data_IF_002620040230
#
_entry.id   IF_002620040230
#
_cell.length_a   1.000
_cell.length_b   1.000
_cell.length_c   1.000
_cell.angle_alpha   90.00
_cell.angle_beta   90.00
_cell.angle_gamma   90.00
#
_symmetry.space_group_name_H-M   'P 1'
#
loop_
_entity.id
_entity.type
_entity.pdbx_description
1 polymer ?
#
# COMPACT_ATOMS: atom_id res chain seq x y z
N UNK A 1 16.46 -4.41 -13.83
CA UNK A 1 15.07 -3.30 -14.12
C UNK A 1 13.86 -4.19 -13.61
N UNK A 2 14.28 -4.36 -12.15
CA UNK A 2 13.10 -4.82 -11.22
C UNK A 2 12.51 -3.50 -10.42
N UNK A 3 12.22 -2.44 -10.76
CA UNK A 3 12.09 -1.38 -10.17
C UNK A 3 10.23 -1.06 -10.17
N UNK A 4 9.67 -1.59 -10.98
CA UNK A 4 8.37 -1.28 -11.61
C UNK A 4 7.18 -0.96 -10.56
N UNK A 5 7.44 -1.68 -9.59
CA UNK A 5 6.32 -2.39 -8.81
C UNK A 5 7.03 -1.62 -7.25
N UNK A 6 8.35 -1.65 -7.00
CA UNK A 6 8.42 -1.00 -5.47
C UNK A 6 8.17 0.72 -5.72
N UNK A 7 8.37 1.23 -6.90
CA UNK A 7 8.33 2.44 -7.25
C UNK A 7 6.97 3.25 -6.87
N UNK A 8 6.29 2.54 -7.64
CA UNK A 8 4.52 3.00 -7.31
C UNK A 8 4.16 3.09 -5.44
N UNK A 9 4.78 1.83 -5.21
CA UNK A 9 3.68 2.04 -3.90
C UNK A 9 4.99 2.96 -3.13
N UNK A 10 6.38 3.34 -3.17
CA UNK A 10 7.04 4.55 -2.54
C UNK A 10 5.79 5.59 -3.00
N UNK A 11 5.87 6.00 -4.37
CA UNK A 11 4.95 7.15 -4.90
C UNK A 11 3.69 7.13 -4.46
N UNK A 12 2.96 6.15 -4.65
CA UNK A 12 1.37 6.31 -3.97
C UNK A 12 1.85 6.59 -1.97
N UNK A 13 2.63 6.19 -1.42
CA UNK A 13 2.84 6.47 -0.30
C UNK A 13 3.29 8.03 -0.24
N UNK A 14 4.23 8.48 -0.95
CA UNK A 14 4.40 10.24 -0.87
C UNK A 14 3.57 11.04 -1.16
N UNK A 15 2.22 10.55 -1.76
CA UNK A 15 1.52 10.88 -2.43
C UNK A 15 0.27 11.97 -1.05
N UNK A 16 0.06 9.91 -0.30
CA UNK A 16 -0.87 9.93 0.16
C UNK A 16 -0.39 10.82 1.77
N UNK A 17 0.56 10.96 2.23
CA UNK A 17 1.34 11.77 3.05
C UNK A 17 1.18 13.13 2.59
N UNK A 18 1.36 13.54 1.21
CA UNK A 18 1.34 14.83 0.76
C UNK A 18 -0.35 15.37 0.90
N UNK A 19 -0.97 14.96 0.34
CA UNK A 19 -2.82 14.82 0.76
C UNK A 19 -2.90 14.72 1.97
N UNK A 20 -2.66 14.13 2.93
CA UNK A 20 -2.76 14.42 4.76
C UNK A 20 -2.73 15.10 5.01
N UNK A 21 -1.17 15.81 4.78
CA UNK A 21 -0.40 17.04 5.10
C UNK A 21 -1.70 18.72 4.78
N UNK A 22 -1.47 18.08 3.45
CA UNK A 22 -2.60 19.44 2.25
C UNK A 22 -3.56 19.72 2.64
N UNK A 23 -4.73 18.61 3.19
CA UNK A 23 -5.91 18.04 3.11
C UNK A 23 -6.72 17.87 4.22
N UNK A 24 -5.80 17.30 4.77
CA UNK A 24 -6.10 15.88 6.25
C UNK A 24 -6.34 15.01 5.65
N UNK A 25 -6.20 13.89 7.19
CA UNK A 25 -6.23 12.40 6.98
C UNK A 25 -7.52 12.22 6.80
N UNK A 26 -9.28 12.99 6.59
CA UNK A 26 -10.16 12.29 6.53
C UNK A 26 -10.55 12.93 4.60
N UNK A 27 -9.97 13.67 4.71
CA UNK A 27 -10.19 13.86 3.01
C UNK A 27 -10.64 12.56 1.89
N UNK A 28 -11.28 13.00 1.58
CA UNK A 28 -11.97 11.41 0.50
C UNK A 28 -10.55 11.06 -0.39
N UNK A 29 -9.63 12.09 -0.15
CA UNK A 29 -8.64 11.74 -1.45
C UNK A 29 -7.44 10.94 -0.80
N UNK A 30 -6.80 11.81 0.53
CA UNK A 30 -6.14 11.12 1.30
C UNK A 30 -6.07 9.65 1.78
N UNK A 31 -8.00 8.99 2.12
CA UNK A 31 -8.49 8.33 1.80
C UNK A 31 -8.03 7.42 0.99
N UNK A 32 -8.82 7.50 -0.20
CA UNK A 32 -8.36 6.86 -1.52
C UNK A 32 -7.02 6.03 -1.66
N UNK A 33 -6.23 7.41 -1.05
CA UNK A 33 -4.59 7.13 -1.41
C UNK A 33 -4.25 5.86 -0.30
N UNK A 34 -4.71 5.96 0.61
CA UNK A 34 -4.39 5.32 1.85
C UNK A 34 -5.12 3.70 1.15
N UNK A 35 -6.43 3.27 0.59
CA UNK A 35 -6.99 2.43 0.38
C UNK A 35 -5.93 1.64 -1.05
N UNK A 36 -5.24 2.70 -1.49
CA UNK A 36 -4.60 2.18 -3.12
C UNK A 36 -3.20 1.68 -2.54
N UNK A 37 -2.88 2.54 -1.20
CA UNK A 37 -1.38 2.03 -1.01
C UNK A 37 -1.74 0.71 -0.11
N UNK A 38 -2.26 0.46 0.77
CA UNK A 38 -3.19 -1.15 1.14
C UNK A 38 -3.28 -2.37 0.40
N UNK A 39 -4.01 -1.80 -0.84
CA UNK A 39 -4.01 -2.72 -2.02
C UNK A 39 -2.90 -3.18 -2.13
N UNK A 40 -1.97 -2.05 -2.91
CA UNK A 40 -0.48 -2.36 -3.20
C UNK A 40 0.08 -3.07 -2.57
N UNK A 41 0.20 -2.93 -1.29
CA UNK A 41 1.36 -3.58 0.59
C UNK A 41 0.54 -5.13 0.41
N UNK A 42 -0.97 -5.24 0.14
CA UNK A 42 -1.60 -6.64 0.05
C UNK A 42 -0.86 -6.91 -0.94
N UNK A 43 -0.92 -6.57 -2.57
CA UNK A 43 -0.42 -7.84 -3.81
C UNK A 43 0.79 -7.57 -3.37
N UNK A 44 1.84 -7.16 -3.12
CA UNK A 44 3.25 -7.33 -2.48
C UNK A 44 2.93 -8.41 -2.00
N UNK A 45 2.82 -8.59 -0.22
CA UNK A 45 2.47 -9.08 0.81
C UNK A 45 2.18 -11.00 0.41
N UNK A 46 1.14 -11.07 -0.61
CA UNK A 46 0.94 -12.13 -1.76
C UNK A 46 1.79 -12.70 -2.59
N UNK A 47 2.48 -11.98 -2.75
CA UNK A 47 3.71 -12.61 -3.86
C UNK A 47 4.75 -13.14 -2.74
N UNK A 48 4.95 -12.74 -1.49
CA UNK A 48 5.77 -13.30 -0.94
C UNK A 48 5.41 -14.47 0.10
N UNK A 49 3.94 -14.58 0.90
CA UNK A 49 3.58 -15.28 1.41
C UNK A 49 3.41 -16.76 0.66
N UNK A 50 3.68 -16.79 -0.46
CA UNK A 50 3.64 -18.40 -0.83
C UNK A 50 5.05 -19.33 -0.71
N UNK A 51 5.49 -18.57 0.13
CA UNK A 51 6.38 -19.51 0.87
C UNK A 51 5.89 -19.68 2.18
N UNK A 52 5.00 -19.20 3.07
CA UNK A 52 4.81 -19.41 4.35
C UNK A 52 3.28 -19.83 4.42
N UNK A 53 2.88 -21.11 4.06
CA UNK A 53 1.55 -22.07 4.70
C UNK A 53 2.43 -21.92 6.44
N UNK A 54 1.29 -20.99 7.46
CA UNK A 54 1.44 -21.94 8.48
C UNK A 54 0.33 -21.10 9.22
N UNK A 55 -0.79 -22.04 9.16
CA UNK A 55 -2.06 -22.14 10.24
C UNK A 55 -1.97 -20.94 11.53
N UNK A 56 -3.30 -20.99 11.22
CA UNK A 56 -4.14 -20.07 12.31
C UNK A 56 -5.08 -20.92 12.87
N UNK A 57 -5.07 -22.07 13.15
CA UNK A 57 -6.44 -22.70 13.90
C UNK A 57 -7.01 -21.67 14.64
N UNK A 58 -8.06 -22.10 14.50
CA UNK A 58 -9.57 -21.81 15.50
C UNK A 58 -9.49 -23.00 16.48
#
# INVERSE_FOLDING_TARGET
MSETRSNQLEVTREKMIKCAIEKGILNNETIKLSEELDQLLNDFQYTDMSDTETKIEG
#
